data_IF_919262568375
#
_entry.id   IF_919262568375
#
_cell.length_a   1.000
_cell.length_b   1.000
_cell.length_c   1.000
_cell.angle_alpha   90.00
_cell.angle_beta   90.00
_cell.angle_gamma   90.00
#
_symmetry.space_group_name_H-M   'P 1'
#
loop_
_entity.id
_entity.type
_entity.pdbx_description
1 polymer ?
#
# COMPACT_ATOMS: atom_id res chain seq x y z
N UNK A 1 -4.42 -15.36 5.86
CA UNK A 1 -5.30 -14.76 6.24
C UNK A 1 -5.18 -13.49 7.38
N UNK A 2 -4.05 -13.89 8.43
CA UNK A 2 -3.32 -12.85 9.54
C UNK A 2 -2.55 -11.58 9.06
N UNK A 3 -2.76 -11.59 7.71
CA UNK A 3 -2.27 -10.30 7.38
C UNK A 3 -3.42 -9.11 6.73
N UNK A 4 -4.71 -9.31 7.07
CA UNK A 4 -5.72 -8.75 6.75
C UNK A 4 -5.93 -7.45 7.15
N UNK A 5 -6.68 -6.61 6.62
CA UNK A 5 -7.16 -5.02 7.18
C UNK A 5 -8.49 -5.09 7.47
N UNK A 6 -8.89 -4.91 8.79
CA UNK A 6 -10.66 -5.13 9.42
C UNK A 6 -10.90 -3.15 9.27
N UNK A 7 -11.77 -2.70 8.34
CA UNK A 7 -12.05 -1.33 7.99
C UNK A 7 -13.41 -1.32 8.78
N UNK A 8 -13.83 0.13 9.35
CA UNK A 8 -15.14 0.33 9.40
C UNK A 8 -15.83 0.71 8.39
N UNK A 9 -17.34 0.96 8.21
CA UNK A 9 -17.87 1.75 7.55
C UNK A 9 -18.85 2.63 7.92
N UNK A 10 -19.53 3.49 7.53
CA UNK A 10 -20.25 4.51 7.89
C UNK A 10 -21.59 3.82 8.45
N UNK A 11 -22.19 2.93 8.02
CA UNK A 11 -23.41 1.75 8.53
C UNK A 11 -22.91 0.98 9.63
N UNK A 12 -21.69 1.00 10.41
CA UNK A 12 -21.49 0.23 11.75
C UNK A 12 -21.08 -1.50 11.45
N UNK A 13 -20.76 -1.41 10.00
CA UNK A 13 -20.74 -3.05 9.13
C UNK A 13 -18.84 -2.71 9.04
N UNK A 14 -18.49 -3.78 8.50
CA UNK A 14 -17.13 -4.04 8.64
C UNK A 14 -16.72 -4.75 7.15
N UNK A 15 -15.67 -3.84 6.52
CA UNK A 15 -14.86 -4.90 5.61
C UNK A 15 -13.91 -5.35 5.74
N UNK A 16 -13.91 -6.85 5.01
CA UNK A 16 -12.13 -7.48 5.75
C UNK A 16 -11.25 -7.66 4.42
N UNK A 17 -10.48 -5.95 4.07
CA UNK A 17 -9.41 -6.79 3.04
C UNK A 17 -8.30 -7.71 3.04
N UNK A 18 -8.53 -8.40 1.98
CA UNK A 18 -7.09 -9.59 2.11
C UNK A 18 -6.77 -9.75 0.92
N UNK A 19 -5.66 -10.51 0.81
CA UNK A 19 -4.75 -10.90 -0.04
C UNK A 19 -5.61 -12.02 -1.15
N UNK A 20 -5.25 -11.74 -2.65
CA UNK A 20 -5.96 -13.02 -3.52
C UNK A 20 -5.44 -14.45 -3.61
N UNK A 21 -4.44 -14.63 -2.51
CA UNK A 21 -4.23 -15.92 -1.98
C UNK A 21 -5.46 -16.70 -1.04
N UNK A 22 -5.83 -16.31 -0.56
CA UNK A 22 -7.09 -16.00 0.20
C UNK A 22 -7.84 -16.74 -0.62
N UNK A 23 -8.36 -16.66 -1.68
CA UNK A 23 -9.38 -17.38 -3.02
C UNK A 23 -8.57 -18.43 -3.03
N UNK A 24 -7.16 -18.47 -3.54
CA UNK A 24 -6.87 -19.83 -4.14
C UNK A 24 -6.65 -20.91 -2.75
N UNK A 25 -6.98 -20.87 -1.54
CA UNK A 25 -7.18 -21.72 -0.99
C UNK A 25 -8.34 -22.40 -0.44
N UNK A 26 -9.08 -23.33 -0.74
CA UNK A 26 -10.44 -23.76 -0.85
C UNK A 26 -11.29 -23.55 0.54
N UNK A 27 -10.30 -24.25 1.77
CA UNK A 27 -10.66 -24.03 2.90
C UNK A 27 -11.15 -22.74 3.88
N UNK A 28 -9.96 -21.65 3.46
CA UNK A 28 -10.29 -20.14 3.84
C UNK A 28 -11.19 -19.45 2.78
N UNK A 29 -11.10 -19.64 1.66
CA UNK A 29 -12.12 -19.37 0.73
C UNK A 29 -13.42 -19.44 1.54
N UNK A 30 -13.77 -20.65 1.59
CA UNK A 30 -15.36 -21.21 2.33
C UNK A 30 -15.27 -20.30 3.60
N UNK A 31 -14.21 -20.44 4.47
CA UNK A 31 -14.22 -19.53 5.90
C UNK A 31 -14.25 -18.19 5.71
N UNK A 32 -14.10 -17.70 4.57
CA UNK A 32 -14.44 -16.16 4.49
C UNK A 32 -15.74 -15.85 3.97
N UNK A 33 -16.26 -17.07 2.70
CA UNK A 33 -17.76 -16.43 2.10
C UNK A 33 -18.55 -17.20 3.57
N UNK A 34 -17.97 -18.06 4.41
CA UNK A 34 -18.93 -17.99 6.16
C UNK A 34 -19.23 -16.79 6.59
N UNK A 35 -18.34 -16.08 6.90
CA UNK A 35 -17.99 -15.55 7.37
C UNK A 35 -18.71 -14.23 7.41
N UNK A 36 -18.99 -13.59 5.67
CA UNK A 36 -19.52 -12.78 5.20
C UNK A 36 -20.79 -12.71 5.34
N UNK A 37 -21.43 -14.72 4.96
CA UNK A 37 -23.19 -15.03 4.99
C UNK A 37 -23.78 -14.96 6.38
N UNK A 38 -22.28 -14.62 7.62
CA UNK A 38 -23.02 -15.35 9.00
C UNK A 38 -24.39 -13.68 9.53
N UNK A 39 -24.36 -13.13 8.55
CA UNK A 39 -24.95 -11.92 9.10
C UNK A 39 -24.32 -10.73 10.35
N UNK A 40 -23.25 -11.43 10.93
CA UNK A 40 -21.76 -10.69 11.70
C UNK A 40 -22.30 -9.01 10.97
N UNK A 41 -20.89 -8.42 11.96
CA UNK A 41 -20.16 -7.53 11.89
C UNK A 41 -19.39 -7.21 10.75
N UNK A 42 -18.92 -8.64 9.89
CA UNK A 42 -18.03 -8.75 8.51
C UNK A 42 -19.08 -8.70 7.67
N UNK A 43 -19.37 -7.83 6.53
CA UNK A 43 -20.55 -8.30 5.40
C UNK A 43 -19.56 -8.00 4.07
N UNK A 44 -18.47 -7.51 4.00
CA UNK A 44 -18.04 -7.06 3.03
C UNK A 44 -16.94 -7.95 2.71
N UNK A 45 -16.04 -8.68 1.62
CA UNK A 45 -14.88 -8.69 1.69
C UNK A 45 -13.75 -8.02 0.64
N UNK A 46 -12.93 -7.56 0.35
CA UNK A 46 -12.02 -6.56 -0.49
C UNK A 46 -11.06 -7.73 -0.54
N UNK A 47 -10.56 -7.83 -1.91
CA UNK A 47 -9.40 -8.47 -2.30
C UNK A 47 -8.48 -7.62 -2.86
N UNK A 48 -6.98 -7.65 -3.06
CA UNK A 48 -6.25 -7.27 -3.54
C UNK A 48 -5.15 -8.32 -3.93
N UNK A 49 -4.72 -8.31 -4.83
CA UNK A 49 -3.70 -8.94 -5.72
C UNK A 49 -2.06 -8.05 -5.19
N UNK A 50 -1.17 -8.52 -4.51
CA UNK A 50 -0.22 -8.03 -3.86
C UNK A 50 1.20 -9.44 -4.39
N UNK A 51 0.87 -10.15 -5.34
CA UNK A 51 1.98 -10.91 -5.31
C UNK A 51 3.43 -10.88 -4.99
N UNK A 52 3.94 -9.36 -5.35
CA UNK A 52 5.04 -8.57 -5.34
C UNK A 52 5.91 -8.57 -3.71
N UNK A 53 4.59 -8.10 -3.28
CA UNK A 53 4.99 -7.66 -1.20
C UNK A 53 4.85 -9.52 -0.95
N UNK A 54 3.61 -10.23 -1.44
CA UNK A 54 3.83 -11.30 -1.01
C UNK A 54 4.90 -12.09 -1.03
N UNK A 55 5.71 -12.37 -1.79
CA UNK A 55 6.86 -13.11 -2.30
C UNK A 55 8.19 -12.89 -1.09
N UNK A 56 8.03 -11.18 -0.45
CA UNK A 56 8.91 -11.04 0.16
C UNK A 56 8.42 -10.88 2.01
N UNK A 57 6.93 -11.37 2.00
CA UNK A 57 6.30 -11.27 3.32
C UNK A 57 5.21 -10.08 3.96
N UNK A 58 5.40 -9.41 2.90
CA UNK A 58 4.54 -8.54 3.49
C UNK A 58 2.89 -8.34 2.52
N UNK A 59 2.33 -8.55 3.27
CA UNK A 59 0.53 -8.48 3.05
C UNK A 59 0.13 -7.11 3.58
N UNK A 60 -1.29 -7.52 3.12
CA UNK A 60 -2.43 -6.05 3.23
C UNK A 60 -1.71 -4.88 4.30
N UNK A 61 -1.98 -5.74 5.79
CA UNK A 61 -1.88 -5.30 6.72
C UNK A 61 -0.29 -4.69 7.50
N UNK A 62 1.00 -5.00 6.47
CA UNK A 62 2.24 -4.75 6.82
C UNK A 62 2.48 -3.77 5.76
N UNK A 63 1.60 -3.20 4.92
CA UNK A 63 1.59 -2.17 3.52
C UNK A 63 1.10 -0.97 4.33
N UNK A 64 1.08 -0.84 5.65
CA UNK A 64 0.08 0.46 6.50
C UNK A 64 0.50 0.34 7.97
N UNK A 65 0.55 1.70 8.22
CA UNK A 65 0.78 2.69 9.72
C UNK A 65 -0.77 2.61 10.20
N UNK A 66 -1.78 2.49 11.33
CA UNK A 66 -2.88 2.61 11.20
C UNK A 66 -2.47 4.06 12.34
N UNK A 67 -3.18 5.19 12.08
CA UNK A 67 -2.78 6.53 13.02
C UNK A 67 -4.25 6.92 13.23
N UNK A 68 -4.85 6.99 14.36
CA UNK A 68 -6.19 7.78 14.67
C UNK A 68 -5.88 9.22 14.97
N UNK A 69 -6.32 10.31 13.98
CA UNK A 69 -6.31 11.14 14.59
C UNK A 69 -7.86 12.06 14.41
N UNK A 70 -7.96 12.83 15.12
CA UNK A 70 -8.97 14.05 14.92
C UNK A 70 -8.96 14.63 14.07
N UNK A 71 -10.12 15.37 13.89
CA UNK A 71 -9.92 16.27 12.50
C UNK A 71 -9.31 17.70 12.53
N UNK A 72 -9.00 17.74 13.71
CA UNK A 72 -7.66 19.16 13.78
C UNK A 72 -6.22 18.46 13.66
N UNK A 73 -6.35 17.13 13.85
CA UNK A 73 -4.66 16.82 13.59
C UNK A 73 -4.66 16.08 12.36
N UNK A 74 -5.63 15.93 11.75
CA UNK A 74 -5.80 15.68 10.42
C UNK A 74 -5.33 16.74 9.67
N UNK A 75 -6.04 17.80 9.90
CA UNK A 75 -6.03 18.85 9.06
C UNK A 75 -4.61 19.83 9.86
N UNK A 76 -3.95 19.31 10.67
CA UNK A 76 -2.63 19.81 10.37
C UNK A 76 -1.06 19.19 10.07
N UNK A 77 -1.89 17.65 9.90
CA UNK A 77 -0.69 17.06 8.87
C UNK A 77 -0.31 17.29 7.48
N UNK A 78 0.80 17.25 7.16
CA UNK A 78 1.27 17.36 5.86
C UNK A 78 0.39 17.22 4.63
N UNK A 79 -0.24 18.14 3.86
CA UNK A 79 -1.29 17.36 3.00
C UNK A 79 -0.82 16.52 1.42
N UNK A 80 0.78 17.12 1.83
CA UNK A 80 1.56 16.47 0.32
C UNK A 80 1.00 14.56 0.14
N UNK A 81 1.07 13.96 1.53
CA UNK A 81 0.97 12.44 1.60
C UNK A 81 -0.69 12.33 1.62
N UNK A 82 -1.69 12.76 1.23
CA UNK A 82 -2.89 12.42 1.42
C UNK A 82 -3.12 12.03 -0.25
N UNK A 83 -3.72 10.69 -0.06
CA UNK A 83 -3.92 10.27 -1.23
C UNK A 83 -5.14 11.08 -1.78
N UNK A 84 -5.40 11.17 -3.11
CA UNK A 84 -5.96 11.56 -3.69
C UNK A 84 -5.97 10.90 -5.31
N UNK A 85 -6.85 10.92 -6.05
CA UNK A 85 -7.13 10.86 -7.60
C UNK A 85 -5.56 11.52 -8.49
N UNK A 86 -5.53 12.97 -7.94
CA UNK A 86 -4.30 13.55 -8.64
C UNK A 86 -2.86 13.22 -8.43
N UNK A 87 -2.60 12.82 -6.54
CA UNK A 87 -1.77 12.05 -6.70
C UNK A 87 -1.59 10.60 -7.04
N UNK A 88 -2.05 9.98 -6.82
CA UNK A 88 -2.31 8.49 -7.53
C UNK A 88 -1.98 8.76 -8.60
N UNK A 89 -2.21 9.22 -9.47
CA UNK A 89 -1.82 9.55 -10.74
C UNK A 89 -0.23 9.93 -11.45
N UNK A 90 0.00 10.93 -10.50
CA UNK A 90 1.35 11.40 -10.26
C UNK A 90 2.69 9.93 -9.73
N UNK A 91 2.25 9.56 -8.79
CA UNK A 91 2.78 8.78 -8.22
C UNK A 91 2.75 7.51 -8.98
N UNK A 92 1.76 7.22 -10.05
CA UNK A 92 2.06 6.06 -11.20
C UNK A 92 2.88 6.43 -12.43
N UNK A 93 2.44 7.92 -12.70
CA UNK A 93 3.57 8.03 -13.88
C UNK A 93 5.33 8.22 -13.36
N UNK A 94 5.22 8.29 -11.97
CA UNK A 94 6.46 8.29 -11.57
C UNK A 94 7.08 7.00 -11.11
N UNK A 95 6.53 6.15 -11.14
CA UNK A 95 6.69 4.77 -10.73
C UNK A 95 7.28 4.06 -12.10
N UNK A 96 6.09 4.50 -13.23
CA UNK A 96 6.47 4.02 -14.89
C UNK A 96 7.92 4.51 -15.07
N UNK A 97 8.07 5.52 -14.69
CA UNK A 97 9.61 6.50 -15.69
C UNK A 97 10.51 6.20 -14.57
N UNK A 98 10.55 5.42 -13.77
CA UNK A 98 12.01 5.55 -12.20
C UNK A 98 12.16 4.28 -12.16
N UNK A 99 10.66 3.14 -12.27
CA UNK A 99 11.38 1.75 -11.88
C UNK A 99 11.47 1.23 -12.82
N UNK A 100 12.66 0.17 -12.63
CA UNK A 100 13.36 -0.94 -13.33
C UNK A 100 11.89 -1.92 -13.76
N UNK A 101 12.05 -3.02 -14.63
CA UNK A 101 10.85 -4.46 -14.51
C UNK A 101 11.86 -5.30 -14.38
N UNK A 102 12.64 -5.27 -13.76
CA UNK A 102 13.54 -5.69 -13.45
C UNK A 102 14.92 -5.53 -12.36
N UNK A 103 15.53 -6.09 -11.27
CA UNK A 103 16.64 -6.17 -10.75
C UNK A 103 17.01 -7.30 -10.02
N UNK A 104 18.74 -7.95 -10.69
CA UNK A 104 18.91 -8.60 -9.63
C UNK A 104 20.02 -8.14 -9.22
N UNK A 105 20.57 -9.05 -7.79
CA UNK A 105 21.44 -8.68 -6.56
C UNK A 105 23.00 -8.29 -7.31
N UNK A 106 23.21 -8.39 -9.14
CA UNK A 106 24.62 -8.02 -9.44
C UNK A 106 24.11 -6.55 -9.87
N UNK A 107 22.99 -5.81 -10.49
CA UNK A 107 22.45 -4.86 -11.09
C UNK A 107 22.59 -3.56 -9.51
N UNK A 108 22.63 -4.01 -8.22
CA UNK A 108 23.11 -3.37 -7.09
C UNK A 108 24.72 -2.91 -7.21
N UNK A 109 25.45 -3.22 -8.04
CA UNK A 109 26.49 -3.10 -8.40
C UNK A 109 26.74 -1.90 -9.30
N UNK A 110 25.81 -1.47 -10.00
CA UNK A 110 25.74 -0.37 -10.89
C UNK A 110 25.92 0.66 -10.60
N UNK A 111 26.71 1.63 -10.58
CA UNK A 111 26.56 3.46 -10.43
C UNK A 111 25.24 3.77 -11.14
N UNK A 112 24.99 4.01 -11.78
CA UNK A 112 23.94 4.00 -12.92
C UNK A 112 23.15 3.89 -12.09
N UNK A 113 22.36 2.66 -11.51
CA UNK A 113 20.99 2.22 -10.42
C UNK A 113 21.24 3.31 -9.33
N UNK A 114 22.26 3.64 -8.77
CA UNK A 114 22.07 4.64 -7.45
C UNK A 114 22.07 5.97 -8.13
N UNK A 115 22.52 6.84 -9.06
CA UNK A 115 21.94 7.86 -10.03
C UNK A 115 20.39 7.58 -10.15
N UNK A 116 19.81 6.98 -10.60
CA UNK A 116 18.72 6.59 -10.95
C UNK A 116 17.51 7.00 -9.58
N UNK A 117 18.29 6.30 -8.63
CA UNK A 117 17.49 6.34 -7.38
C UNK A 117 17.31 8.02 -7.01
N UNK A 118 18.19 8.42 -6.54
CA UNK A 118 18.64 9.56 -6.03
C UNK A 118 17.77 10.66 -7.27
N UNK A 119 17.36 10.49 -8.56
CA UNK A 119 16.70 11.03 -9.37
C UNK A 119 15.22 11.22 -8.67
N UNK A 120 14.94 9.43 -8.69
CA UNK A 120 13.09 9.33 -8.52
C UNK A 120 13.17 9.71 -7.03
N UNK A 121 14.10 9.73 -6.08
CA UNK A 121 13.65 10.49 -4.82
C UNK A 121 13.52 11.74 -4.81
N UNK A 122 14.48 12.34 -5.61
CA UNK A 122 14.16 13.83 -5.76
C UNK A 122 12.76 14.44 -6.12
N UNK A 123 12.38 13.78 -7.11
CA UNK A 123 11.18 13.75 -8.04
C UNK A 123 9.84 13.39 -6.93
N UNK A 124 10.56 12.85 -6.17
CA UNK A 124 9.29 12.42 -5.10
C UNK A 124 8.95 13.19 -4.07
N UNK A 125 10.39 13.71 -3.91
CA UNK A 125 10.42 15.25 -2.55
C UNK A 125 9.27 15.95 -3.09
N UNK A 126 9.08 16.08 -4.47
CA UNK A 126 8.94 17.49 -4.94
C UNK A 126 6.88 17.27 -5.20
N UNK A 127 7.10 15.94 -5.69
CA UNK A 127 5.78 14.99 -5.44
C UNK A 127 4.97 15.32 -4.18
N UNK A 128 5.88 15.18 -3.41
CA UNK A 128 5.00 15.12 -1.68
C UNK A 128 4.94 16.34 -1.31
N UNK A 129 5.72 17.50 -1.73
CA UNK A 129 6.08 18.21 -1.10
C UNK A 129 6.85 18.20 0.12
N UNK A 130 7.53 17.23 0.36
CA UNK A 130 8.50 16.95 1.71
C UNK A 130 9.94 17.06 1.35
N UNK A 131 10.56 18.64 0.84
CA UNK A 131 11.82 19.06 0.58
C UNK A 131 13.01 18.93 1.66
N UNK A 132 13.66 18.25 1.39
CA UNK A 132 14.58 17.58 2.09
C UNK A 132 14.89 16.81 3.02
N UNK A 133 13.98 15.82 2.72
CA UNK A 133 13.34 14.41 3.06
C UNK A 133 14.36 13.25 3.00
N UNK A 134 15.60 13.66 1.99
CA UNK A 134 16.38 12.62 1.61
C UNK A 134 17.65 13.25 1.85
N UNK A 135 19.16 13.08 2.45
CA UNK A 135 19.86 13.20 2.94
C UNK A 135 20.89 12.30 1.47
N UNK A 136 21.39 13.23 0.61
CA UNK A 136 21.97 12.61 -0.44
C UNK A 136 23.93 13.11 0.03
N UNK A 137 24.06 13.80 0.98
CA UNK A 137 25.65 13.68 1.26
C UNK A 137 26.31 14.96 0.33
#
# INVERSE_FOLDING_TARGET
>A
LFNSQLLSKPDGKMALVVPHECRENDAVARYLGGLVASGGPIDELIEFDLRQSMRNGGGPACLRLRVALTDEQAAAMHGGVIMTEALYAQLVEWVEKHYRDRVEPKDLMDPQLAIECHAALEALERILGLPGLYDFG
#
